data_IF_980500860679
#
_entry.id   IF_980500860679
#
_cell.length_a   1.000
_cell.length_b   1.000
_cell.length_c   1.000
_cell.angle_alpha   90.00
_cell.angle_beta   90.00
_cell.angle_gamma   90.00
#
_symmetry.space_group_name_H-M   'P 1'
#
loop_
_entity.id
_entity.type
_entity.pdbx_description
1 polymer ?
#
# COMPACT_ATOMS: atom_id res chain seq x y z
N UNK A 1 -26.50 -4.49 8.33
CA UNK A 1 -26.96 -3.14 7.69
C UNK A 1 -27.24 -3.39 6.01
N UNK A 2 -27.54 -2.76 5.33
CA UNK A 2 -27.09 -3.18 3.74
C UNK A 2 -26.59 -2.43 3.36
N UNK A 3 -25.40 -3.18 2.87
CA UNK A 3 -24.57 -2.45 1.90
C UNK A 3 -24.58 -1.52 0.93
N UNK A 4 -23.61 -0.48 1.10
CA UNK A 4 -24.76 0.84 -0.09
C UNK A 4 -25.26 2.04 0.17
N UNK A 5 -25.41 1.67 1.30
CA UNK A 5 -26.86 2.59 2.29
C UNK A 5 -27.15 3.76 1.62
N UNK A 6 -26.52 4.50 0.96
CA UNK A 6 -26.08 5.73 -0.38
C UNK A 6 -26.98 5.35 -1.36
N UNK A 7 -26.95 3.87 -1.54
CA UNK A 7 -27.26 3.85 -3.59
C UNK A 7 -26.06 4.76 -4.27
N UNK A 8 -24.92 4.46 -4.33
CA UNK A 8 -23.70 5.27 -5.04
C UNK A 8 -23.81 3.98 -5.71
N UNK A 9 -23.46 4.52 -7.17
CA UNK A 9 -23.28 3.69 -8.40
C UNK A 9 -22.02 3.10 -8.43
N UNK A 10 -22.01 2.00 -7.52
CA UNK A 10 -20.39 1.26 -7.76
C UNK A 10 -20.41 0.37 -9.07
N UNK A 11 -19.37 0.10 -9.18
CA UNK A 11 -18.93 -1.25 -10.28
C UNK A 11 -19.54 -2.13 -9.62
N UNK A 12 -20.47 -3.37 -10.56
CA UNK A 12 -21.22 -4.35 -10.08
C UNK A 12 -20.81 -5.26 -9.19
N UNK A 13 -18.69 -5.64 -9.61
CA UNK A 13 -18.62 -6.67 -8.60
C UNK A 13 -17.70 -5.95 -7.09
N UNK A 14 -17.69 -4.26 -7.28
CA UNK A 14 -17.63 -3.56 -6.30
C UNK A 14 -18.61 -3.56 -5.32
N UNK A 15 -19.70 -3.32 -5.48
CA UNK A 15 -21.87 -3.47 -5.61
C UNK A 15 -21.51 -5.02 -4.74
N UNK A 16 -21.54 -5.94 -5.46
CA UNK A 16 -21.21 -7.78 -4.65
C UNK A 16 -20.51 -8.17 -4.02
N UNK A 17 -19.03 -7.25 -3.68
CA UNK A 17 -18.22 -7.25 -2.87
C UNK A 17 -18.62 -6.51 -1.35
N UNK A 18 -18.78 -5.45 -1.51
CA UNK A 18 -19.52 -5.02 -0.18
C UNK A 18 -20.82 -5.51 0.38
N UNK A 19 -21.67 -6.27 -0.19
CA UNK A 19 -22.66 -6.76 -0.03
C UNK A 19 -22.25 -8.38 0.75
N UNK A 20 -21.15 -8.70 0.20
CA UNK A 20 -20.59 -10.36 0.89
C UNK A 20 -20.00 -10.24 1.94
N UNK A 21 -19.98 -8.57 1.94
CA UNK A 21 -18.83 -8.69 3.20
C UNK A 21 -19.53 -7.42 4.56
N UNK A 22 -21.34 -7.15 4.25
CA UNK A 22 -21.45 -6.54 5.37
C UNK A 22 -22.58 -7.30 5.80
N UNK A 23 -21.55 -8.25 6.20
CA UNK A 23 -22.31 -9.21 7.56
C UNK A 23 -21.29 -9.28 8.89
N UNK A 24 -21.88 -9.26 9.78
CA UNK A 24 -21.38 -9.20 11.16
C UNK A 24 -20.47 -11.76 11.18
N UNK A 25 -19.63 -11.67 11.43
CA UNK A 25 -18.28 -11.46 12.36
C UNK A 25 -17.43 -10.31 11.03
N UNK A 26 -17.23 -9.52 11.38
CA UNK A 26 -16.24 -8.55 10.57
C UNK A 26 -15.05 -9.28 11.29
N UNK A 27 -13.63 -9.05 9.46
CA UNK A 27 -12.84 -9.30 9.89
C UNK A 27 -11.61 -8.18 11.40
N UNK A 28 -12.18 -7.33 11.72
CA UNK A 28 -11.71 -6.72 12.81
C UNK A 28 -12.02 -7.32 14.31
N UNK A 29 -13.21 -8.71 14.16
CA UNK A 29 -14.29 -8.96 15.65
C UNK A 29 -13.93 -10.28 15.26
N UNK A 30 -12.96 -10.89 14.30
CA UNK A 30 -12.23 -11.92 14.31
C UNK A 30 -10.63 -12.00 15.60
N UNK A 31 -10.48 -13.05 15.90
CA UNK A 31 -9.03 -13.19 16.33
C UNK A 31 -7.54 -12.86 14.86
N UNK A 32 -6.88 -12.04 15.29
CA UNK A 32 -5.50 -11.89 14.36
C UNK A 32 -5.53 -13.07 13.15
N UNK A 33 -5.32 -13.94 13.92
CA UNK A 33 -4.75 -15.06 13.21
C UNK A 33 -6.15 -15.96 12.63
N UNK A 34 -7.38 -15.24 12.94
CA UNK A 34 -8.74 -15.87 12.23
C UNK A 34 -8.43 -15.18 11.06
N UNK A 35 -8.32 -13.73 11.03
CA UNK A 35 -8.92 -12.58 10.45
C UNK A 35 -7.67 -12.55 9.12
N UNK A 36 -6.37 -13.28 9.31
CA UNK A 36 -5.43 -13.45 8.56
C UNK A 36 -5.93 -14.72 7.46
N UNK A 37 -6.38 -15.61 8.00
CA UNK A 37 -6.62 -16.90 7.30
C UNK A 37 -7.61 -16.45 6.30
N UNK A 38 -9.01 -15.59 6.82
CA UNK A 38 -10.02 -15.74 6.18
C UNK A 38 -9.56 -14.12 4.76
N UNK A 39 -8.41 -13.37 4.95
CA UNK A 39 -7.91 -12.84 4.37
C UNK A 39 -7.10 -13.38 2.83
N UNK A 40 -6.65 -14.63 3.41
CA UNK A 40 -6.02 -14.92 2.24
C UNK A 40 -6.96 -15.87 1.76
N UNK A 41 -7.64 -16.56 2.32
CA UNK A 41 -9.06 -17.29 1.92
C UNK A 41 -9.45 -16.48 0.76
N UNK A 42 -10.27 -15.54 1.17
CA UNK A 42 -10.52 -14.24 0.02
C UNK A 42 -10.16 -14.12 -0.95
N UNK A 43 -8.35 -13.84 -1.40
CA UNK A 43 -7.44 -14.14 -2.23
C UNK A 43 -7.51 -15.05 -3.17
N UNK A 44 -7.27 -16.36 -2.49
CA UNK A 44 -7.23 -17.82 -2.65
C UNK A 44 -8.26 -18.55 -4.10
N UNK A 45 -8.70 -17.19 -4.53
CA UNK A 45 -10.40 -18.02 -5.67
C UNK A 45 -9.70 -18.90 -6.91
N UNK A 46 -9.81 -19.93 -7.28
CA UNK A 46 -10.10 -20.66 -8.22
C UNK A 46 -10.16 -19.74 -9.52
N UNK A 47 -9.44 -19.80 -10.94
CA UNK A 47 -9.32 -18.92 -11.55
C UNK A 47 -8.57 -17.23 -11.77
N UNK A 48 -7.99 -16.96 -10.60
CA UNK A 48 -7.13 -15.66 -10.97
C UNK A 48 -5.92 -16.27 -11.55
N UNK A 49 -5.91 -15.44 -12.78
CA UNK A 49 -5.07 -15.41 -13.63
C UNK A 49 -4.14 -14.60 -13.51
N UNK A 50 -2.94 -14.85 -12.64
CA UNK A 50 -1.59 -13.49 -12.75
C UNK A 50 -0.49 -13.70 -13.51
N UNK A 51 0.67 -12.53 -13.88
CA UNK A 51 1.47 -13.11 -15.07
C UNK A 51 2.66 -13.79 -14.29
N UNK A 52 2.95 -14.65 -15.44
CA UNK A 52 4.29 -15.36 -15.12
C UNK A 52 5.10 -13.97 -14.23
N UNK A 53 5.78 -15.07 -13.61
CA UNK A 53 7.17 -13.96 -12.88
C UNK A 53 8.39 -15.17 -12.66
N UNK A 54 9.47 -14.72 -12.54
CA UNK A 54 10.59 -15.48 -11.74
C UNK A 54 10.88 -14.89 -10.42
N UNK A 55 10.71 -15.21 -9.36
CA UNK A 55 10.74 -15.66 -8.04
C UNK A 55 11.86 -15.85 -7.38
N UNK A 56 11.82 -15.22 -6.25
CA UNK A 56 13.06 -15.99 -4.93
C UNK A 56 12.52 -14.98 -4.15
N UNK A 57 12.86 -15.73 -2.63
CA UNK A 57 13.44 -15.41 -1.13
C UNK A 57 14.62 -15.12 -0.58
N UNK A 58 14.88 -13.61 -0.24
CA UNK A 58 15.77 -13.74 0.81
C UNK A 58 15.81 -13.18 1.81
N UNK A 59 16.71 -13.12 2.78
CA UNK A 59 16.54 -12.29 4.15
C UNK A 59 17.84 -10.93 4.14
N UNK A 60 16.61 -10.27 4.09
CA UNK A 60 17.99 -8.85 3.88
C UNK A 60 18.06 -8.55 5.82
N UNK A 61 19.60 -8.43 6.31
CA UNK A 61 19.55 -7.96 7.43
C UNK A 61 19.71 -6.51 8.02
N UNK A 62 18.80 -5.88 9.00
CA UNK A 62 18.53 -4.99 9.51
C UNK A 62 17.15 -4.94 10.24
N UNK A 63 16.62 -3.65 10.91
CA UNK A 63 15.30 -3.31 10.89
C UNK A 63 15.54 -3.97 13.09
N UNK A 64 14.39 -3.18 14.00
CA UNK A 64 14.61 -3.89 15.18
C UNK A 64 14.99 -4.81 15.65
N UNK A 65 14.26 -5.80 14.63
CA UNK A 65 14.23 -7.76 14.95
C UNK A 65 15.64 -8.65 14.01
N UNK A 66 16.34 -7.58 13.50
CA UNK A 66 17.56 -8.30 13.15
C UNK A 66 17.52 -8.29 11.75
N UNK A 67 16.88 -8.61 11.15
CA UNK A 67 16.44 -9.14 9.69
C UNK A 67 14.91 -9.17 9.16
N UNK A 68 14.46 -9.02 7.96
CA UNK A 68 13.69 -8.76 7.32
C UNK A 68 12.77 -9.93 7.01
N UNK A 69 12.26 -11.08 5.91
CA UNK A 69 12.29 -12.15 4.74
C UNK A 69 11.55 -10.93 3.61
N UNK A 70 12.29 -11.25 2.41
CA UNK A 70 12.05 -10.20 1.61
C UNK A 70 11.13 -11.33 0.07
N UNK A 71 10.23 -11.10 -0.19
CA UNK A 71 10.19 -11.41 -1.64
C UNK A 71 10.99 -10.71 -2.85
N UNK A 72 11.22 -11.15 -3.50
CA UNK A 72 12.02 -10.39 -4.94
C UNK A 72 11.13 -10.91 -6.09
N UNK A 73 10.31 -10.62 -7.14
CA UNK A 73 9.34 -10.53 -7.95
C UNK A 73 9.95 -9.92 -8.81
N UNK A 74 10.66 -10.34 -10.49
CA UNK A 74 10.78 -10.37 -11.63
C UNK A 74 9.94 -10.42 -12.53
N UNK A 75 9.96 -9.44 -13.68
CA UNK A 75 9.67 -10.11 -14.80
C UNK A 75 10.07 -11.12 -15.40
N UNK A 76 9.35 -12.44 -16.17
CA UNK A 76 10.20 -13.33 -16.65
C UNK A 76 11.18 -13.20 -17.63
N UNK A 77 12.37 -13.84 -17.57
CA UNK A 77 13.23 -13.94 -18.75
C UNK A 77 13.94 -12.30 -18.50
N UNK A 78 13.63 -11.59 -17.59
CA UNK A 78 14.39 -10.10 -17.42
C UNK A 78 16.08 -10.30 -17.84
N UNK A 79 16.61 -9.58 -18.40
CA UNK A 79 18.59 -9.35 -18.31
C UNK A 79 18.75 -8.18 -17.98
N UNK A 80 19.95 -8.14 -17.18
CA UNK A 80 20.37 -7.21 -16.44
C UNK A 80 19.95 -6.85 -15.25
N UNK A 81 20.44 -5.12 -14.74
CA UNK A 81 19.76 -4.98 -13.71
C UNK A 81 18.34 -4.54 -14.11
N UNK A 82 17.38 -4.86 -13.39
CA UNK A 82 16.12 -4.16 -13.06
C UNK A 82 16.15 -2.92 -12.00
N UNK A 83 15.19 -1.84 -12.79
CA UNK A 83 14.92 -0.74 -11.54
C UNK A 83 14.10 -1.24 -10.88
N UNK A 84 13.80 -1.31 -9.42
CA UNK A 84 13.03 -1.49 -8.48
C UNK A 84 12.02 -0.63 -8.00
N UNK A 85 11.21 -1.68 -7.28
CA UNK A 85 9.80 -1.09 -7.02
C UNK A 85 10.08 -1.93 -4.98
N UNK A 86 9.93 -0.98 -4.38
CA UNK A 86 9.63 -1.95 -2.58
C UNK A 86 8.45 -1.20 -2.42
N UNK A 87 7.84 -2.68 -2.53
CA UNK A 87 6.64 -2.72 -2.51
C UNK A 87 5.90 -2.69 -0.98
N UNK A 88 5.32 -2.05 -0.52
CA UNK A 88 4.60 -1.98 1.25
C UNK A 88 3.69 -2.77 1.12
N UNK A 89 2.69 -3.47 1.58
CA UNK A 89 1.46 -4.38 1.51
C UNK A 89 0.42 -3.81 2.17
N UNK A 90 -0.72 -3.83 1.90
CA UNK A 90 -1.94 -2.60 2.99
C UNK A 90 -2.19 -3.88 4.00
N UNK A 91 -3.82 -4.04 4.24
CA UNK A 91 -4.49 -4.86 5.06
C UNK A 91 -4.17 -4.30 6.26
N UNK A 92 -4.76 -3.26 6.95
CA UNK A 92 -4.71 -2.84 8.12
C UNK A 92 -3.06 -2.48 9.08
N UNK A 93 -2.11 -3.14 8.55
CA UNK A 93 -0.93 -3.68 9.66
C UNK A 93 -0.96 -5.08 10.23
N UNK A 94 -2.32 -5.87 10.47
CA UNK A 94 -2.61 -6.71 10.97
C UNK A 94 -3.00 -8.07 9.98
N UNK A 95 -3.41 -7.88 8.75
CA UNK A 95 -3.20 -8.88 7.72
C UNK A 95 -2.84 -8.72 6.83
N UNK A 96 -2.93 -9.07 6.05
CA UNK A 96 -1.57 -9.04 4.78
C UNK A 96 -0.67 -10.28 4.86
N UNK A 97 0.18 -10.12 3.37
CA UNK A 97 1.19 -10.97 3.33
C UNK A 97 2.11 -11.07 2.16
N UNK A 98 2.97 -12.14 1.26
CA UNK A 98 2.99 -12.11 -0.23
C UNK A 98 2.33 -12.78 -1.05
N UNK A 99 1.06 -13.35 -0.43
CA UNK A 99 0.32 -14.14 -1.21
C UNK A 99 -1.17 -13.89 -1.71
N UNK A 100 -1.89 -12.63 -0.36
CA UNK A 100 -2.98 -11.90 -0.24
C UNK A 100 -2.59 -10.69 -1.55
N UNK A 101 -1.48 -10.49 -2.23
CA UNK A 101 -0.72 -9.57 -2.79
C UNK A 101 -0.53 -9.33 -3.88
N UNK A 102 -0.06 -11.08 -4.00
CA UNK A 102 0.58 -11.74 -5.55
C UNK A 102 0.12 -11.41 -6.60
N UNK A 103 -1.19 -11.44 -7.14
CA UNK A 103 -1.52 -10.52 -8.16
C UNK A 103 -0.95 -9.42 -8.41
N UNK A 104 -1.24 -8.32 -7.57
CA UNK A 104 -0.96 -6.97 -7.55
C UNK A 104 0.08 -6.93 -7.62
N UNK A 105 1.20 -7.54 -7.44
CA UNK A 105 2.93 -7.27 -7.09
C UNK A 105 3.69 -8.26 -8.73
N UNK A 106 2.73 -8.98 -9.17
CA UNK A 106 2.92 -9.32 -10.35
C UNK A 106 3.22 -8.54 -11.36
N UNK A 107 1.30 -8.72 -11.35
CA UNK A 107 1.06 -6.81 -12.37
C UNK A 107 1.97 -5.50 -12.56
N UNK A 108 2.47 -5.25 -12.14
CA UNK A 108 2.91 -4.17 -11.14
C UNK A 108 4.74 -4.40 -12.00
N UNK A 109 4.98 -5.64 -11.45
CA UNK A 109 6.69 -6.26 -11.93
C UNK A 109 6.75 -6.09 -13.54
N UNK A 110 5.61 -6.94 -13.86
CA UNK A 110 5.39 -6.93 -15.74
C UNK A 110 5.29 -5.58 -16.22
N UNK A 111 4.58 -5.50 -15.90
CA UNK A 111 3.91 -3.50 -16.74
C UNK A 111 4.82 -3.01 -16.54
N UNK A 112 5.32 -2.80 -15.63
CA UNK A 112 6.19 -1.49 -15.33
C UNK A 112 7.47 -2.13 -15.80
N UNK A 113 8.05 -3.23 -16.09
CA UNK A 113 9.50 -3.78 -16.16
C UNK A 113 10.28 -3.62 -15.16
N UNK A 114 10.09 -3.84 -13.83
CA UNK A 114 10.76 -3.39 -12.92
C UNK A 114 10.85 -4.70 -11.98
N UNK A 115 11.88 -4.75 -11.72
CA UNK A 115 11.63 -5.95 -10.39
C UNK A 115 11.06 -5.35 -8.56
N UNK A 116 9.96 -6.48 -8.17
CA UNK A 116 9.00 -5.66 -6.84
C UNK A 116 9.67 -6.45 -5.84
N UNK A 117 10.66 -5.78 -4.83
CA UNK A 117 10.91 -6.18 -3.64
C UNK A 117 10.03 -6.01 -2.39
N UNK A 118 9.49 -6.99 -1.92
CA UNK A 118 8.23 -7.00 -0.95
C UNK A 118 8.83 -7.73 0.59
N UNK A 119 8.74 -6.70 0.90
CA UNK A 119 9.26 -7.07 2.51
C UNK A 119 7.92 -7.75 3.16
N UNK A 120 8.66 -8.53 3.62
CA UNK A 120 7.44 -9.74 4.59
C UNK A 120 7.47 -9.26 5.96
N UNK A 121 7.09 -8.18 6.47
CA UNK A 121 7.13 -7.14 7.75
C UNK A 121 6.83 -7.73 8.45
N UNK A 122 7.19 -8.24 9.87
CA UNK A 122 5.70 -8.47 11.36
C UNK A 122 5.05 -7.14 11.50
N UNK A 123 3.43 -8.14 11.59
CA UNK A 123 2.42 -7.28 11.89
C UNK A 123 2.16 -7.24 13.31
N UNK A 124 1.00 -6.19 13.09
CA UNK A 124 0.72 -6.46 14.65
C UNK A 124 -0.50 -7.01 14.62
N UNK A 125 -1.05 -7.10 15.98
CA UNK A 125 -0.57 -6.26 17.18
C UNK A 125 0.85 -6.73 18.27
N UNK A 126 1.29 -8.07 17.41
CA UNK A 126 2.24 -8.97 17.90
C UNK A 126 3.73 -7.87 18.12
N UNK A 127 4.12 -6.66 16.74
CA UNK A 127 4.59 -5.73 16.95
C UNK A 127 3.91 -4.51 16.54
N UNK A 128 4.35 -3.64 16.75
CA UNK A 128 3.78 -1.91 17.08
C UNK A 128 5.14 -1.32 16.30
N UNK A 129 4.18 -0.01 16.20
CA UNK A 129 5.48 0.94 15.68
C UNK A 129 6.59 1.11 16.41
N UNK A 130 7.90 1.43 16.23
CA UNK A 130 7.85 1.60 14.44
C UNK A 130 8.54 0.43 13.54
N UNK A 131 8.31 -0.66 14.57
CA UNK A 131 8.93 -2.73 13.97
C UNK A 131 8.81 -2.57 12.03
N UNK A 132 7.71 -2.54 11.77
CA UNK A 132 7.33 -2.88 10.21
C UNK A 132 7.94 -1.38 9.12
N UNK A 133 7.94 -0.31 10.00
CA UNK A 133 8.52 0.73 9.23
C UNK A 133 10.12 0.51 9.18
N UNK A 134 10.59 0.23 10.12
CA UNK A 134 12.19 -0.03 9.78
C UNK A 134 12.09 -1.45 9.13
N UNK A 135 11.04 -2.34 9.40
CA UNK A 135 11.78 -3.83 8.77
C UNK A 135 12.00 -3.31 6.94
N UNK A 136 10.44 -2.58 6.76
CA UNK A 136 10.68 -2.07 5.22
C UNK A 136 11.57 -1.00 4.95
N UNK A 137 12.27 -0.69 6.01
CA UNK A 137 13.23 0.59 5.43
C UNK A 137 14.69 -0.05 5.68
N UNK A 138 14.91 -1.43 6.17
CA UNK A 138 15.56 -2.33 6.04
C UNK A 138 15.83 -2.89 4.44
N UNK A 139 14.80 -3.54 4.13
CA UNK A 139 14.71 -4.02 2.83
C UNK A 139 15.01 -3.06 1.72
N UNK A 140 14.79 -1.62 2.10
CA UNK A 140 15.20 -1.07 0.82
C UNK A 140 16.90 -0.21 0.98
N UNK A 141 17.57 -0.60 2.46
CA UNK A 141 18.70 -0.88 2.45
C UNK A 141 19.60 -1.48 2.23
N UNK A 142 18.92 -2.87 2.17
CA UNK A 142 19.26 -3.88 1.53
C UNK A 142 19.07 -3.89 0.01
N UNK A 143 18.52 -3.43 -0.74
CA UNK A 143 18.68 -2.84 -2.11
C UNK A 143 19.95 -2.41 -2.75
N UNK A 144 20.14 -1.33 -1.79
CA UNK A 144 20.84 -0.12 -2.14
C UNK A 144 22.20 -0.84 -1.75
N UNK A 145 22.48 -1.51 -0.78
CA UNK A 145 23.59 -2.78 -0.35
C UNK A 145 24.12 -3.87 -1.35
N UNK A 146 23.22 -4.30 -1.64
CA UNK A 146 23.37 -5.59 -2.25
C UNK A 146 22.49 -6.40 -3.16
N UNK A 147 21.38 -5.19 -3.66
CA UNK A 147 20.63 -5.15 -4.80
C UNK A 147 21.49 -5.32 -6.17
N UNK A 148 22.69 -5.22 -6.72
CA UNK A 148 22.92 -5.90 -7.62
C UNK A 148 23.83 -7.15 -7.69
N UNK A 149 23.86 -7.77 -6.84
CA UNK A 149 24.06 -9.62 -6.75
C UNK A 149 22.83 -9.94 -7.18
N UNK A 150 21.75 -9.31 -6.87
CA UNK A 150 20.32 -9.71 -7.15
C UNK A 150 20.06 -9.06 -8.75
N UNK A 151 20.84 -8.78 -9.23
CA UNK A 151 20.58 -8.41 -10.55
C UNK A 151 18.98 -7.16 -10.35
N UNK A 152 19.10 -6.22 -9.03
CA UNK A 152 18.50 -5.00 -8.65
C UNK A 152 19.50 -3.60 -9.37
N UNK A 153 18.82 -2.82 -9.73
CA UNK A 153 19.51 -1.75 -9.86
C UNK A 153 18.90 -0.39 -8.81
N UNK A 154 20.04 -0.35 -7.47
CA UNK A 154 19.91 0.18 -6.82
C UNK A 154 19.92 2.18 -6.85
N UNK A 155 20.36 2.41 -8.50
CA UNK A 155 20.54 3.49 -8.51
C UNK A 155 19.12 4.32 -8.91
N UNK A 156 17.71 2.88 -9.29
CA UNK A 156 16.49 3.67 -9.80
C UNK A 156 15.00 2.98 -8.97
N UNK A 157 15.46 3.39 -7.64
CA UNK A 157 14.39 2.43 -6.46
C UNK A 157 13.10 3.41 -6.23
N UNK A 158 11.91 2.95 -6.40
CA UNK A 158 10.50 3.87 -6.12
C UNK A 158 10.07 2.72 -4.97
N UNK A 159 9.17 3.71 -4.15
CA UNK A 159 8.40 3.27 -3.17
C UNK A 159 7.34 2.73 -3.77
N UNK A 160 6.18 2.09 -3.63
CA UNK A 160 4.86 1.72 -3.72
C UNK A 160 4.47 0.96 -2.87
N UNK A 161 2.63 1.55 -2.57
CA UNK A 161 1.69 0.99 -1.36
C UNK A 161 0.68 1.31 -1.38
N UNK A 162 -0.32 0.03 -0.59
CA UNK A 162 -1.74 0.30 -1.00
C UNK A 162 -2.01 0.39 0.40
N UNK A 163 -3.01 1.10 1.08
CA UNK A 163 -4.32 1.39 1.89
C UNK A 163 -2.65 1.95 3.41
N UNK A 164 -2.49 0.94 3.78
CA UNK A 164 -1.49 1.05 5.23
C UNK A 164 -0.65 1.08 4.42
N UNK A 165 0.08 0.15 3.36
CA UNK A 165 1.24 0.45 2.77
C UNK A 165 1.65 1.33 1.91
N UNK A 166 0.48 1.78 1.66
CA UNK A 166 0.91 3.28 0.91
C UNK A 166 0.96 4.21 2.29
N UNK A 167 0.59 3.72 3.62
CA UNK A 167 1.19 5.18 4.95
C UNK A 167 2.67 4.86 4.91
N UNK A 168 2.78 3.38 4.71
CA UNK A 168 4.85 3.13 5.14
C UNK A 168 5.47 3.62 4.07
N UNK A 169 4.50 3.29 2.59
CA UNK A 169 5.26 3.86 1.87
C UNK A 169 5.83 5.67 1.76
N UNK A 170 4.90 5.86 1.95
CA UNK A 170 5.12 7.56 2.74
C UNK A 170 5.91 7.72 3.53
N UNK A 171 5.83 6.80 4.39
CA UNK A 171 6.52 7.11 5.54
C UNK A 171 8.20 6.77 5.38
N UNK A 172 8.75 5.60 4.76
CA UNK A 172 9.61 5.25 3.73
C UNK A 172 10.36 6.72 3.45
N UNK A 173 9.97 7.91 2.51
CA UNK A 173 10.10 8.76 1.90
C UNK A 173 10.77 9.78 2.49
N UNK A 174 10.10 9.56 3.58
CA UNK A 174 10.10 11.01 4.93
C UNK A 174 11.55 10.30 5.12
N UNK A 175 12.02 8.94 6.20
CA UNK A 175 12.94 8.96 6.67
C UNK A 175 14.28 8.74 5.67
N UNK A 176 14.00 8.25 4.66
CA UNK A 176 14.94 8.33 3.29
C UNK A 176 15.47 9.88 2.96
N UNK A 177 14.57 10.85 3.29
CA UNK A 177 15.21 12.05 3.26
C UNK A 177 16.07 12.15 4.47
N UNK A 178 15.55 11.88 5.74
CA UNK A 178 15.93 12.12 7.19
C UNK A 178 17.49 11.84 7.32
N UNK A 179 17.67 10.55 6.56
CA UNK A 179 18.35 9.29 6.98
C UNK A 179 19.72 9.61 6.04
N UNK A 180 18.90 9.80 4.65
CA UNK A 180 20.13 10.29 3.44
C UNK A 180 20.78 9.37 3.01
N UNK A 181 20.81 7.49 3.11
CA UNK A 181 20.87 6.43 2.43
C UNK A 181 20.44 5.63 1.89
N UNK A 182 19.11 5.81 1.84
CA UNK A 182 18.26 5.32 0.35
C UNK A 182 17.93 6.52 -0.36
N UNK A 183 17.59 6.23 -1.69
CA UNK A 183 17.16 7.73 -2.15
C UNK A 183 15.42 6.92 -3.25
N UNK A 184 14.83 7.64 -2.87
CA UNK A 184 13.59 6.90 -4.50
C UNK A 184 13.14 8.27 -5.27
N UNK A 185 13.11 7.42 -6.22
CA UNK A 185 12.78 8.11 -7.52
C UNK A 185 11.30 8.80 -7.84
N UNK A 186 10.37 7.79 -7.27
CA UNK A 186 8.93 7.63 -7.06
C UNK A 186 8.45 7.30 -6.17
N UNK A 187 7.27 7.77 -5.72
CA UNK A 187 6.31 6.85 -4.65
C UNK A 187 4.40 6.72 -5.70
N UNK A 188 3.93 5.69 -5.01
CA UNK A 188 2.83 5.57 -5.79
C UNK A 188 2.07 5.02 -4.94
N UNK A 189 0.72 5.81 -4.05
CA UNK A 189 -0.19 5.36 -3.00
C UNK A 189 -1.10 5.28 -3.45
N UNK A 190 -2.00 3.66 -3.52
CA UNK A 190 -3.04 3.27 -4.12
C UNK A 190 -4.11 3.42 -2.51
N UNK A 191 -4.83 4.55 -2.62
CA UNK A 191 -5.74 5.18 -1.24
C UNK A 191 -4.89 4.99 -0.14
N UNK A 192 -3.98 5.56 0.08
CA UNK A 192 -3.36 5.25 1.66
C UNK A 192 -4.09 6.04 2.52
N UNK A 193 -3.44 5.19 3.71
CA UNK A 193 -3.80 5.64 5.29
C UNK A 193 -3.16 6.85 5.56
N UNK A 194 -3.66 8.30 5.91
CA UNK A 194 -2.66 9.61 5.88
C UNK A 194 -2.20 9.89 7.49
N UNK A 195 -4.06 10.24 8.11
CA UNK A 195 -4.18 10.61 9.40
C UNK A 195 -4.70 9.47 10.43
N UNK A 196 -4.49 9.50 11.74
CA UNK A 196 -4.96 9.51 12.54
C UNK A 196 -6.37 9.58 12.99
N UNK A 197 -7.11 10.31 11.96
CA UNK A 197 -8.21 11.20 12.28
C UNK A 197 -9.63 10.90 11.61
N UNK A 198 -10.71 10.23 12.24
CA UNK A 198 -11.80 9.59 11.79
C UNK A 198 -13.06 10.26 11.92
N UNK A 199 -13.09 11.62 10.75
CA UNK A 199 -13.77 12.99 11.05
C UNK A 199 -13.65 13.30 10.16
N UNK A 200 -13.30 13.20 8.61
CA UNK A 200 -13.28 13.71 7.44
C UNK A 200 -14.96 13.29 6.91
N UNK A 201 -15.09 14.19 5.84
CA UNK A 201 -16.30 14.10 5.21
C UNK A 201 -16.51 12.48 4.51
N UNK A 202 -15.57 11.88 3.94
CA UNK A 202 -15.12 10.54 3.45
C UNK A 202 -15.80 9.52 4.59
N UNK A 203 -15.00 9.90 5.59
CA UNK A 203 -15.43 8.83 6.80
C UNK A 203 -16.35 8.80 7.29
N UNK A 204 -17.24 9.88 7.76
CA UNK A 204 -18.83 9.94 8.10
C UNK A 204 -19.83 9.54 6.75
N UNK A 205 -19.79 9.66 5.30
CA UNK A 205 -19.91 8.86 4.20
C UNK A 205 -20.33 7.81 4.14
N UNK A 206 -19.01 7.26 4.26
CA UNK A 206 -18.88 5.70 3.95
C UNK A 206 -18.36 4.46 5.09
N UNK A 207 -18.81 5.41 6.67
CA UNK A 207 -18.68 5.04 7.60
C UNK A 207 -18.72 3.59 7.85
N UNK A 208 -19.89 3.03 6.76
CA UNK A 208 -19.76 1.69 7.31
C UNK A 208 -20.82 1.03 5.74
N UNK A 209 -21.14 -0.33 5.36
CA UNK A 209 -21.39 -0.38 3.83
C UNK A 209 -20.68 -0.55 2.87
N UNK A 210 -19.59 -0.66 2.81
CA UNK A 210 -18.63 -0.14 1.66
C UNK A 210 -17.11 -0.98 1.96
N UNK A 211 -17.51 -2.11 2.42
CA UNK A 211 -16.36 -2.98 2.71
C UNK A 211 -15.14 -2.32 3.46
N UNK A 212 -14.51 -1.57 3.81
CA UNK A 212 -13.25 -0.64 4.86
C UNK A 212 -14.55 0.24 5.49
N UNK A 213 -14.60 -0.34 6.80
CA UNK A 213 -15.68 1.08 7.89
C UNK A 213 -14.99 1.74 8.78
N UNK A 214 -15.37 2.51 9.27
CA UNK A 214 -14.76 3.61 10.14
C UNK A 214 -14.46 2.79 11.22
N UNK A 215 -15.05 1.79 11.70
CA UNK A 215 -14.78 1.28 13.36
C UNK A 215 -13.74 0.37 12.71
N UNK A 216 -13.88 -0.19 12.18
CA UNK A 216 -12.50 -1.14 11.48
C UNK A 216 -11.23 -0.41 11.47
N UNK A 217 -11.09 0.80 10.95
CA UNK A 217 -9.96 1.86 10.98
C UNK A 217 -9.45 2.26 12.21
N UNK A 218 -10.26 2.33 13.35
CA UNK A 218 -9.63 3.04 14.50
C UNK A 218 -9.18 1.66 15.01
N UNK A 219 -10.17 0.22 14.88
CA UNK A 219 -9.00 -1.10 15.26
C UNK A 219 -8.15 -1.14 14.94
N UNK A 220 -7.83 -0.91 13.00
CA UNK A 220 -6.48 -0.78 13.02
C UNK A 220 -5.59 0.11 13.57
N UNK A 221 -5.93 1.03 13.76
CA UNK A 221 -5.13 2.17 14.52
C UNK A 221 -4.16 1.39 16.02
N UNK A 222 -5.88 1.45 16.68
CA UNK A 222 -5.27 0.85 17.78
C UNK A 222 -4.39 -0.54 18.09
N UNK A 223 -4.36 -1.17 16.79
CA UNK A 223 -3.44 -2.95 16.70
C UNK A 223 -1.87 -2.07 16.71
N UNK A 224 -2.02 -0.50 15.68
CA UNK A 224 -0.90 -0.72 15.45
C UNK A 224 0.26 0.10 16.24
N UNK A 225 -0.67 1.27 16.61
CA UNK A 225 -0.53 2.18 18.17
C UNK A 225 -1.43 2.62 18.76
N UNK A 226 -1.42 2.86 19.87
CA UNK A 226 -2.24 3.62 21.03
C UNK A 226 -1.63 5.01 21.58
N UNK A 227 -0.30 5.44 20.97
CA UNK A 227 -0.07 6.16 21.74
C UNK A 227 -0.52 7.95 21.01
N UNK A 228 -0.46 8.64 21.42
CA UNK A 228 -1.29 9.74 20.45
C UNK A 228 0.22 10.49 20.18
N UNK A 229 1.01 10.37 21.41
CA UNK A 229 2.41 10.97 20.76
C UNK A 229 2.91 10.25 19.41
N UNK A 230 2.76 9.20 19.31
CA UNK A 230 3.32 8.81 18.24
C UNK A 230 1.99 8.93 17.24
N UNK A 231 1.02 8.71 17.29
CA UNK A 231 -0.31 9.10 16.23
C UNK A 231 0.29 10.03 15.58
N UNK A 232 0.42 11.13 16.25
CA UNK A 232 1.07 12.84 15.50
C UNK A 232 1.90 12.82 14.81
N UNK A 233 3.30 12.06 14.97
CA UNK A 233 4.29 11.75 14.17
C UNK A 233 4.40 12.08 12.62
N UNK A 234 4.84 12.30 11.93
CA UNK A 234 4.66 12.41 10.27
C UNK A 234 5.10 11.26 9.65
N UNK A 235 5.90 10.33 10.27
CA UNK A 235 5.83 8.82 10.01
C UNK A 235 5.00 7.83 10.10
N UNK A 236 4.13 8.49 10.86
CA UNK A 236 2.87 7.64 11.23
C UNK A 236 1.36 8.46 10.37
N UNK A 237 1.06 9.77 11.08
CA UNK A 237 0.50 10.36 10.15
C UNK A 237 0.79 11.72 9.06
N UNK A 238 1.08 11.05 7.77
CA UNK A 238 1.95 12.10 6.94
C UNK A 238 1.08 13.01 6.66
N UNK A 239 -0.17 13.27 6.77
CA UNK A 239 -1.01 14.47 6.66
C UNK A 239 -0.66 15.69 7.53
N UNK A 240 0.09 15.08 8.58
CA UNK A 240 0.38 16.10 10.05
C UNK A 240 1.67 16.60 9.62
N UNK A 241 2.62 16.30 8.48
CA UNK A 241 3.60 16.66 8.43
C UNK A 241 4.06 17.63 8.06
N UNK A 242 5.27 19.17 8.44
CA UNK A 242 5.71 20.35 8.11
C UNK A 242 5.97 20.36 6.38
N UNK A 243 5.57 21.53 6.55
CA UNK A 243 5.94 21.98 4.56
C UNK A 243 7.27 21.56 4.28
N UNK A 244 8.72 22.08 5.37
CA UNK A 244 9.71 21.37 5.72
C UNK A 244 10.26 19.58 5.35
N UNK A 245 9.22 19.14 6.09
CA UNK A 245 9.36 17.79 5.55
C UNK A 245 9.17 16.80 4.09
N UNK A 246 8.30 17.94 3.94
CA UNK A 246 7.18 17.31 2.81
C UNK A 246 7.83 17.83 0.73
N UNK A 247 9.12 19.33 1.44
CA UNK A 247 9.70 19.26 0.40
C UNK A 247 10.86 18.40 -0.10
N UNK A 248 11.17 18.27 -1.17
CA UNK A 248 12.19 17.29 -2.06
C UNK A 248 11.81 16.16 -1.74
N UNK A 249 10.47 15.48 -1.17
CA UNK A 249 9.86 14.13 -1.16
C UNK A 249 9.97 13.76 -3.11
N UNK A 250 9.82 12.42 -3.58
CA UNK A 250 10.07 11.88 -4.47
C UNK A 250 8.85 12.38 -5.43
N UNK A 251 8.17 12.34 -6.66
CA UNK A 251 7.40 12.67 -7.35
C UNK A 251 6.29 11.45 -6.89
N UNK A 252 4.87 11.87 -6.83
CA UNK A 252 3.87 11.19 -6.43
C UNK A 252 2.89 11.23 -6.96
N UNK A 253 2.36 9.32 -7.10
CA UNK A 253 0.89 9.63 -7.87
C UNK A 253 0.19 8.54 -6.55
N UNK A 254 -0.58 9.82 -6.73
CA UNK A 254 -1.52 9.45 -5.37
C UNK A 254 -3.05 8.79 -6.09
N UNK A 255 -3.42 7.55 -6.00
CA UNK A 255 -4.77 6.60 -6.29
C UNK A 255 -6.38 7.13 -5.29
N UNK A 256 -6.82 7.24 -5.37
CA UNK A 256 -8.24 6.95 -4.18
C UNK A 256 -9.52 6.53 -4.53
N UNK A 257 -9.98 5.71 -4.06
CA UNK A 257 -11.50 5.32 -4.47
C UNK A 257 -12.31 6.54 -3.83
N UNK A 258 -13.73 6.17 -5.13
CA UNK A 258 -14.53 7.28 -4.40
C UNK A 258 -15.53 6.95 -3.09
N UNK A 259 -15.78 5.33 -2.84
CA UNK A 259 -16.56 5.26 -1.99
C UNK A 259 -15.71 4.12 -0.72
N UNK A 260 -15.14 5.42 0.21
CA UNK A 260 -13.89 4.69 0.88
C UNK A 260 -14.37 6.04 1.85
N UNK A 261 -13.57 5.74 3.09
CA UNK A 261 -13.72 6.34 4.15
C UNK A 261 -12.02 7.05 4.35
N UNK A 262 -11.14 6.88 3.46
CA UNK A 262 -9.76 7.28 3.36
C UNK A 262 -9.38 8.11 2.20
N UNK A 263 -10.71 8.44 1.68
CA UNK A 263 -10.45 9.25 0.18
C UNK A 263 -9.89 10.19 0.90
N UNK A 264 -11.13 11.18 1.77
CA UNK A 264 -10.74 12.70 1.90
C UNK A 264 -9.49 12.39 2.52
N UNK A 265 -8.50 12.51 3.01
CA UNK A 265 -7.14 12.05 3.76
C UNK A 265 -6.35 11.37 2.94
N UNK A 266 -6.56 11.15 1.89
CA UNK A 266 -5.05 10.68 0.84
C UNK A 266 -5.38 11.63 -0.54
N UNK A 267 -6.72 12.37 -0.67
CA UNK A 267 -6.46 13.38 -1.52
C UNK A 267 -6.09 14.93 -0.47
N UNK A 268 -6.19 15.24 0.66
CA UNK A 268 -5.60 16.24 1.53
C UNK A 268 -4.09 16.18 1.53
N UNK A 269 -3.62 14.91 1.52
CA UNK A 269 -2.18 14.60 1.42
C UNK A 269 -1.55 15.24 0.29
N UNK A 270 -1.88 14.59 -1.17
CA UNK A 270 -1.88 14.72 -2.04
C UNK A 270 -1.98 16.58 -3.01
N UNK A 271 -3.09 17.05 -2.03
CA UNK A 271 -2.89 18.76 -1.75
C UNK A 271 -1.62 19.34 -1.05
N UNK A 272 -0.92 18.68 -0.04
CA UNK A 272 0.10 18.92 0.95
C UNK A 272 1.43 18.70 0.36
N UNK A 273 1.42 17.98 -0.64
CA UNK A 273 2.68 17.61 -1.21
C UNK A 273 2.79 18.71 -2.58
N UNK A 274 1.92 18.75 -3.09
CA UNK A 274 1.26 20.05 -4.23
C UNK A 274 2.23 21.59 -3.49
N UNK A 275 1.45 21.85 -2.68
CA UNK A 275 1.74 22.96 -1.65
C UNK A 275 3.15 22.83 -1.41
N UNK A 276 3.63 21.63 -1.18
CA UNK A 276 5.32 21.63 -0.84
C UNK A 276 6.03 21.77 -2.01
N UNK A 277 5.82 22.10 -3.27
CA UNK A 277 6.39 22.00 -4.29
C UNK A 277 6.80 20.45 -5.34
N UNK A 278 6.19 19.54 -4.76
CA UNK A 278 6.69 18.04 -5.10
C UNK A 278 5.28 17.64 -6.10
N UNK A 279 6.08 17.73 -7.20
CA UNK A 279 5.45 17.09 -8.56
C UNK A 279 4.48 16.07 -7.93
N UNK A 280 3.17 16.16 -7.78
CA UNK A 280 2.06 14.98 -7.50
C UNK A 280 1.03 15.24 -8.36
N UNK A 281 0.69 13.84 -9.02
CA UNK A 281 -0.50 13.34 -9.89
C UNK A 281 -1.64 12.73 -8.66
N UNK A 282 -3.07 13.16 -8.69
CA UNK A 282 -3.67 12.44 -7.88
C UNK A 282 -4.81 12.24 -8.68
N UNK A 283 -5.47 10.94 -8.44
CA UNK A 283 -6.42 10.46 -9.24
C UNK A 283 -7.88 9.61 -8.62
N UNK A 284 -8.76 10.04 -8.45
CA UNK A 284 -9.74 9.43 -8.28
C UNK A 284 -10.38 8.29 -8.78
N UNK A 285 -10.23 7.13 -8.67
CA UNK A 285 -11.49 6.37 -9.44
C UNK A 285 -12.94 6.20 -8.98
N UNK A 286 -14.10 6.25 -9.45
CA UNK A 286 -15.38 6.52 -9.44
C UNK A 286 -16.25 5.16 -9.62
N UNK A 287 -16.65 4.60 -8.34
CA UNK A 287 -17.81 3.71 -8.47
C UNK A 287 -16.66 2.38 -7.80
N UNK A 288 -15.99 2.74 -7.03
CA UNK A 288 -15.06 1.93 -6.35
C UNK A 288 -14.41 1.50 -5.08
N UNK A 289 -14.49 0.91 -4.09
CA UNK A 289 -14.49 0.87 -3.16
C UNK A 289 -12.95 0.50 -3.07
N UNK A 290 -12.44 0.43 -1.24
CA UNK A 290 -11.38 0.42 -0.55
C UNK A 290 -10.75 -0.77 -1.32
N UNK A 291 -9.37 -1.20 -1.44
CA UNK A 291 -8.67 -2.19 -1.47
C UNK A 291 -8.57 -2.60 -3.44
N UNK A 292 -9.97 -1.88 -4.09
CA UNK A 292 -9.69 -2.01 -5.45
C UNK A 292 -8.97 -2.73 -6.51
N UNK A 293 -7.62 -2.17 -6.15
CA UNK A 293 -6.56 -2.94 -6.86
C UNK A 293 -5.96 -4.26 -6.55
N UNK A 294 -6.19 -4.53 -4.78
CA UNK A 294 -6.03 -5.59 -4.11
C UNK A 294 -6.82 -6.69 -4.69
N UNK A 295 -8.07 -6.77 -4.08
CA UNK A 295 -8.94 -7.37 -3.99
C UNK A 295 -9.29 -8.21 -5.53
N UNK A 296 -8.92 -9.75 -5.61
CA UNK A 296 -8.94 -10.29 -6.84
C UNK A 296 -10.63 -10.26 -7.38
N UNK A 297 -11.38 -10.59 -6.08
CA UNK A 297 -12.91 -10.33 -6.48
C UNK A 297 -12.86 -8.70 -7.52
N UNK A 298 -11.92 -7.75 -7.72
CA UNK A 298 -12.37 -6.69 -8.24
C UNK A 298 -11.19 -6.71 -9.54
N UNK A 299 -10.48 -7.27 -9.79
CA UNK A 299 -9.76 -7.84 -10.99
C UNK A 299 -9.64 -7.31 -11.69
N UNK A 300 -10.84 -8.13 -12.38
CA UNK A 300 -11.23 -7.76 -14.00
C UNK A 300 -12.25 -6.22 -14.05
N UNK A 301 -12.49 -5.77 -13.13
CA UNK A 301 -12.53 -4.35 -13.24
C UNK A 301 -11.90 -3.20 -14.08
N UNK A 302 -13.01 -2.42 -14.89
CA UNK A 302 -12.49 -1.36 -15.72
C UNK A 302 -11.43 -0.15 -15.01
N UNK A 303 -11.73 -0.22 -13.39
CA UNK A 303 -11.29 1.07 -12.66
C UNK A 303 -10.10 0.16 -12.03
N UNK A 304 -9.66 -1.16 -12.03
CA UNK A 304 -8.84 -1.84 -11.46
C UNK A 304 -7.89 -1.94 -11.93
N UNK A 305 -8.12 -2.47 -13.43
CA UNK A 305 -6.89 -2.60 -14.45
C UNK A 305 -6.34 -1.18 -14.87
N UNK A 306 -7.10 0.04 -15.18
CA UNK A 306 -6.64 1.03 -15.33
C UNK A 306 -5.80 1.78 -14.33
N UNK A 307 -6.30 1.85 -13.02
CA UNK A 307 -5.40 2.55 -11.99
C UNK A 307 -4.37 1.37 -11.60
N UNK A 308 -4.07 -0.04 -11.50
CA UNK A 308 -2.77 -0.60 -12.16
C UNK A 308 -1.90 -0.08 -13.05
N UNK A 309 -2.63 -0.40 -14.95
CA UNK A 309 -1.54 -0.05 -15.61
C UNK A 309 -1.53 1.59 -15.39
N UNK A 310 -2.14 2.43 -15.15
CA UNK A 310 -1.42 3.65 -14.95
C UNK A 310 -0.27 3.56 -13.71
N UNK A 311 -0.43 3.44 -13.05
CA UNK A 311 0.73 2.82 -11.57
C UNK A 311 1.91 2.50 -12.34
N UNK A 312 1.40 1.19 -13.16
CA UNK A 312 2.86 0.55 -13.70
C UNK A 312 3.35 1.49 -14.55
N UNK A 313 2.53 2.16 -15.56
CA UNK A 313 3.83 3.38 -16.53
C UNK A 313 4.34 4.64 -15.80
N UNK A 314 3.22 5.16 -14.95
CA UNK A 314 4.01 6.19 -14.03
C UNK A 314 5.63 5.57 -13.28
N UNK A 315 5.51 4.46 -12.68
CA UNK A 315 6.92 3.56 -12.05
C UNK A 315 7.82 3.48 -13.47
N UNK A 316 7.20 3.21 -14.31
CA UNK A 316 8.52 2.48 -15.62
C UNK A 316 9.18 4.28 -16.16
N UNK A 317 8.06 5.07 -16.18
CA UNK A 317 8.75 6.45 -16.47
C UNK A 317 9.44 7.27 -15.72
N UNK A 318 9.28 7.16 -14.35
CA UNK A 318 10.03 7.92 -13.67
C UNK A 318 11.42 6.57 -12.72
N UNK A 319 11.32 5.81 -13.22
CA UNK A 319 12.37 4.50 -13.30
C UNK A 319 13.62 3.77 -14.14
N UNK A 320 13.67 4.84 -15.37
CA UNK A 320 14.06 5.15 -16.30
C UNK A 320 15.52 5.93 -16.06
N UNK A 321 16.42 4.89 -16.57
CA UNK A 321 17.87 6.00 -16.38
C UNK A 321 17.95 6.99 -17.85
#
# INVERSE_FOLDING_TARGET
MTANPRGIALDPAAQAFAEATDAPPYLYELPPEDGRAAVDEVQSGDGVEAPEVDEQWVTAPGGPTGSVRVRVVRPPRARGLLPVIVYVHGAGWVFGNAHTHDRLVRELATQAHAAVVFPEYDRSPEVRYPVALEQCYAAAQWVCAQGALQGLDSSHIAVAGDSVGGNLAIALTLLAKERGDVRFAAQVEFYPVTDAAFGTSSYEEFAEGYFLRRDAMRWFWDQYTTDEGERALATVSPLRAGPDDLRDLPPALVITAEADVLRDEGEAFAVRLRQAGVSTTAVRYAGVIHDFVMLDALRDTGAARAAVTQAATWLREHLKA
#
